data_IF_139597994579
#
_entry.id   IF_139597994579
#
_cell.length_a   1.000
_cell.length_b   1.000
_cell.length_c   1.000
_cell.angle_alpha   90.00
_cell.angle_beta   90.00
_cell.angle_gamma   90.00
#
_symmetry.space_group_name_H-M   'P 1'
#
loop_
_entity.id
_entity.type
_entity.pdbx_description
1 polymer ?
#
# COMPACT_ATOMS: atom_id res chain seq x y z
N UNK A 1 -53.23 -28.50 28.57
CA UNK A 1 -53.16 -28.93 27.08
C UNK A 1 -52.90 -27.07 26.72
N UNK A 2 -51.93 -26.67 26.47
CA UNK A 2 -51.23 -26.91 25.44
C UNK A 2 -49.51 -26.59 25.94
N UNK A 3 -49.00 -27.12 26.14
CA UNK A 3 -47.30 -26.38 26.41
C UNK A 3 -46.72 -25.98 25.57
N UNK A 4 -46.25 -24.60 26.02
CA UNK A 4 -44.67 -23.97 25.02
C UNK A 4 -43.66 -24.49 24.47
N UNK A 5 -43.93 -24.52 22.90
CA UNK A 5 -42.93 -25.17 21.94
C UNK A 5 -42.06 -23.71 21.75
N UNK A 6 -41.30 -23.70 22.42
CA UNK A 6 -40.06 -22.81 21.93
C UNK A 6 -39.94 -23.34 20.55
N UNK A 7 -40.12 -22.80 19.55
CA UNK A 7 -38.98 -23.36 18.43
C UNK A 7 -37.72 -22.31 18.33
N UNK A 8 -36.66 -22.84 18.92
CA UNK A 8 -35.66 -22.47 18.54
C UNK A 8 -35.34 -22.43 17.17
N UNK A 9 -35.18 -21.65 16.11
CA UNK A 9 -34.71 -21.88 14.68
C UNK A 9 -34.32 -20.31 14.34
N UNK A 10 -33.16 -20.52 14.13
CA UNK A 10 -32.23 -19.83 12.56
C UNK A 10 -31.64 -18.48 13.21
N UNK A 11 -30.45 -18.58 13.42
CA UNK A 11 -29.83 -17.49 13.42
C UNK A 11 -29.04 -17.40 11.99
N UNK A 12 -29.90 -16.25 11.30
CA UNK A 12 -29.52 -16.15 10.41
C UNK A 12 -28.49 -14.98 10.01
N UNK A 13 -27.22 -15.39 10.29
CA UNK A 13 -25.89 -14.99 10.30
C UNK A 13 -25.68 -14.47 8.86
N UNK A 14 -25.80 -13.44 8.10
CA UNK A 14 -25.44 -12.96 6.78
C UNK A 14 -25.42 -11.04 6.47
N UNK A 15 -25.32 -10.63 7.48
CA UNK A 15 -24.56 -9.44 7.64
C UNK A 15 -23.17 -9.68 6.61
N UNK A 16 -23.04 -10.10 5.83
CA UNK A 16 -21.81 -10.02 4.90
C UNK A 16 -22.12 -8.65 4.23
N UNK A 17 -22.20 -7.46 5.23
CA UNK A 17 -21.61 -6.30 4.47
C UNK A 17 -20.04 -6.80 4.30
N UNK A 18 -20.02 -6.67 3.05
CA UNK A 18 -18.16 -7.02 2.47
C UNK A 18 -18.32 -4.94 1.96
N UNK A 19 -17.45 -4.53 2.87
CA UNK A 19 -17.19 -3.01 2.29
C UNK A 19 -15.56 -3.28 2.20
N UNK A 20 -15.31 -4.08 0.43
CA UNK A 20 -14.08 -4.41 0.44
C UNK A 20 -13.76 -4.58 -1.59
N UNK A 21 -14.89 -4.05 -2.08
CA UNK A 21 -14.78 -3.44 -3.41
C UNK A 21 -14.20 -2.43 -3.26
N UNK A 22 -13.15 -2.11 -3.23
CA UNK A 22 -12.54 -1.14 -3.77
C UNK A 22 -12.59 -0.73 -5.03
N UNK A 23 -13.76 0.13 -5.67
CA UNK A 23 -13.93 0.95 -6.98
C UNK A 23 -12.38 1.35 -7.00
N UNK A 24 -11.53 0.85 -7.37
CA UNK A 24 -10.07 2.04 -8.01
C UNK A 24 -10.81 3.11 -8.79
N UNK A 25 -11.71 3.98 -8.47
CA UNK A 25 -12.16 4.76 -8.67
C UNK A 25 -10.49 5.79 -9.01
N UNK A 26 -10.50 6.65 -10.10
CA UNK A 26 -9.20 7.82 -10.27
C UNK A 26 -8.63 8.67 -9.50
N UNK A 27 -8.23 8.38 -7.98
CA UNK A 27 -7.92 9.17 -7.25
C UNK A 27 -6.22 8.82 -7.42
N UNK A 28 -5.87 9.76 -7.09
CA UNK A 28 -3.80 9.51 -6.70
C UNK A 28 -3.84 8.90 -5.71
N UNK A 29 -3.37 7.35 -5.87
CA UNK A 29 -2.72 6.44 -5.12
C UNK A 29 -1.69 6.81 -4.17
N UNK A 30 -2.05 6.77 -3.08
CA UNK A 30 -0.58 7.32 -1.67
C UNK A 30 0.12 5.59 -1.51
N UNK A 31 1.45 5.98 -2.28
CA UNK A 31 2.23 4.75 -1.74
C UNK A 31 3.58 5.47 -0.50
N UNK A 32 3.71 4.79 0.37
CA UNK A 32 4.39 5.15 1.41
C UNK A 32 5.54 3.53 1.21
N UNK A 33 7.40 4.06 1.36
CA UNK A 33 7.93 3.25 1.29
C UNK A 33 8.63 3.41 2.47
N UNK A 34 8.76 2.35 3.70
CA UNK A 34 10.12 2.57 4.42
C UNK A 34 11.70 1.95 4.36
N UNK A 35 12.17 2.59 4.70
CA UNK A 35 13.42 2.08 4.74
C UNK A 35 14.46 1.73 5.88
N UNK A 36 15.13 0.91 5.80
CA UNK A 36 15.96 0.70 7.02
C UNK A 36 16.73 1.64 7.69
N UNK A 37 17.52 1.98 6.31
CA UNK A 37 18.31 3.84 6.42
C UNK A 37 18.08 4.84 5.56
N UNK A 38 17.90 5.80 5.51
CA UNK A 38 17.50 7.15 4.70
C UNK A 38 18.88 7.94 4.67
N UNK A 39 19.66 7.60 3.52
CA UNK A 39 21.01 8.68 3.44
C UNK A 39 20.21 9.76 2.67
N UNK A 40 20.46 10.88 3.23
CA UNK A 40 19.76 12.20 2.15
C UNK A 40 20.27 12.19 1.05
N UNK A 41 21.35 12.56 0.24
CA UNK A 41 21.90 12.66 -0.81
C UNK A 41 21.46 10.95 -1.52
N UNK A 42 21.30 10.03 -1.02
CA UNK A 42 20.88 8.73 -1.75
C UNK A 42 18.82 9.41 -2.25
N UNK A 43 18.64 9.54 -1.25
CA UNK A 43 16.88 9.62 -1.10
C UNK A 43 16.46 10.37 -1.84
N UNK A 44 17.42 11.75 -2.05
CA UNK A 44 17.10 12.54 -3.14
C UNK A 44 17.42 12.08 -4.41
N UNK A 45 18.27 11.36 -4.82
CA UNK A 45 18.68 10.19 -6.20
C UNK A 45 17.23 9.30 -6.16
N UNK A 46 16.44 8.78 -5.17
CA UNK A 46 16.05 7.95 -5.28
C UNK A 46 14.24 8.75 -5.61
N UNK A 47 14.10 9.65 -5.28
CA UNK A 47 13.19 10.52 -5.29
C UNK A 47 13.10 11.07 -6.92
N UNK A 48 14.03 11.53 -7.50
CA UNK A 48 14.44 11.49 -8.68
C UNK A 48 13.47 10.62 -9.40
N UNK A 49 14.39 9.64 -9.30
CA UNK A 49 13.94 7.85 -10.10
C UNK A 49 12.96 7.76 -10.13
N UNK A 50 12.01 8.29 -9.29
CA UNK A 50 10.69 7.75 -8.63
C UNK A 50 9.83 8.73 -9.24
N UNK A 51 10.18 9.63 -9.63
CA UNK A 51 9.41 10.81 -10.55
C UNK A 51 9.86 10.20 -12.03
N UNK A 52 10.13 9.82 -12.20
CA UNK A 52 10.78 9.31 -13.48
C UNK A 52 9.92 7.73 -14.08
N UNK A 53 8.67 7.54 -12.57
CA UNK A 53 8.50 6.07 -13.14
C UNK A 53 6.83 6.62 -14.16
N UNK A 54 6.14 6.09 -14.89
CA UNK A 54 5.23 6.17 -15.58
C UNK A 54 3.79 6.27 -14.60
N UNK A 55 3.09 6.99 -14.56
CA UNK A 55 1.87 7.42 -13.26
C UNK A 55 2.32 7.72 -12.60
N UNK A 56 3.57 8.17 -11.87
CA UNK A 56 3.94 8.72 -10.86
C UNK A 56 3.59 10.54 -10.74
N UNK A 57 3.16 11.07 -10.53
CA UNK A 57 2.77 12.79 -9.94
C UNK A 57 3.40 13.38 -8.68
N UNK A 58 3.78 12.99 -7.89
CA UNK A 58 4.70 13.02 -6.99
C UNK A 58 5.52 11.98 -6.48
N UNK A 59 6.55 12.64 -5.62
CA UNK A 59 7.38 11.79 -4.96
C UNK A 59 7.98 12.62 -3.77
N UNK A 60 7.82 12.43 -2.49
CA UNK A 60 9.09 13.31 -1.86
C UNK A 60 9.91 11.99 -0.93
N UNK A 61 10.67 12.50 0.46
CA UNK A 61 11.28 11.73 1.21
C UNK A 61 11.26 12.64 2.66
N UNK A 62 11.44 11.87 4.04
CA UNK A 62 11.44 12.17 5.31
C UNK A 62 12.43 11.22 5.85
N UNK A 63 13.46 12.20 5.87
CA UNK A 63 14.45 11.62 6.81
C UNK A 63 14.42 11.41 7.64
N UNK A 64 13.49 11.85 8.44
CA UNK A 64 13.47 11.75 9.55
C UNK A 64 12.85 10.17 10.16
N UNK A 65 11.47 10.07 9.43
CA UNK A 65 10.51 8.79 9.32
C UNK A 65 11.31 7.82 8.47
N UNK A 66 12.08 8.20 7.66
CA UNK A 66 13.36 7.58 6.56
C UNK A 66 11.86 6.60 6.02
N UNK A 67 10.96 7.37 5.35
CA UNK A 67 9.95 7.04 4.12
C UNK A 67 10.34 8.12 3.04
N UNK A 68 9.35 7.18 1.83
CA UNK A 68 9.51 7.43 1.06
C UNK A 68 8.41 7.96 0.34
N UNK A 69 7.53 8.92 0.53
CA UNK A 69 5.82 9.14 -0.07
C UNK A 69 5.87 9.61 -1.46
N UNK A 70 5.31 8.40 -1.91
CA UNK A 70 4.81 8.37 -3.55
C UNK A 70 2.93 9.10 -4.38
N UNK A 71 2.89 9.89 -4.77
CA UNK A 71 1.42 9.87 -5.75
C UNK A 71 1.57 9.60 -6.90
N UNK A 72 0.51 8.72 -7.27
CA UNK A 72 0.76 7.60 -8.43
C UNK A 72 -0.43 7.50 -8.93
N UNK A 73 -1.27 6.66 -10.32
CA UNK A 73 -1.89 5.91 -10.38
C UNK A 73 -2.12 4.99 -9.76
N UNK A 74 -2.82 4.38 -9.07
CA UNK A 74 -3.31 3.05 -9.07
C UNK A 74 -2.52 1.76 -9.34
N UNK A 75 -2.42 1.97 -10.87
CA UNK A 75 -1.91 1.08 -11.39
C UNK A 75 -0.01 0.35 -11.26
N UNK A 76 0.59 1.69 -10.59
CA UNK A 76 1.71 1.37 -10.29
C UNK A 76 2.63 0.06 -9.64
N UNK A 77 3.25 -0.69 -10.30
CA UNK A 77 3.34 -1.83 -9.72
C UNK A 77 4.23 -1.80 -8.59
N UNK A 78 3.74 -2.28 -6.99
CA UNK A 78 4.30 -2.32 -5.91
C UNK A 78 6.07 -2.56 -5.97
N UNK A 79 6.07 -3.70 -6.92
CA UNK A 79 7.36 -4.13 -7.10
C UNK A 79 8.10 -3.43 -8.16
N UNK A 80 7.94 -2.63 -8.53
CA UNK A 80 8.76 -1.63 -9.56
C UNK A 80 9.28 -0.56 -8.30
N UNK A 81 8.30 0.11 -7.68
CA UNK A 81 8.90 1.14 -6.74
C UNK A 81 9.92 0.07 -6.02
N UNK A 82 9.56 -0.78 -4.96
CA UNK A 82 10.39 -1.20 -4.12
C UNK A 82 11.94 -1.69 -4.97
N UNK A 83 11.96 -1.92 -6.07
CA UNK A 83 13.03 -2.16 -7.18
C UNK A 83 13.91 -0.70 -7.24
N UNK A 84 13.14 0.50 -7.32
CA UNK A 84 13.75 1.52 -7.47
C UNK A 84 14.37 2.08 -6.40
N UNK A 85 13.93 1.86 -5.41
CA UNK A 85 14.27 1.79 -3.77
C UNK A 85 15.94 1.40 -3.52
N UNK A 86 15.49 -0.27 -3.36
CA UNK A 86 16.86 -0.90 -3.82
C UNK A 86 17.80 -0.68 -4.47
N UNK A 87 17.94 -0.51 -6.09
CA UNK A 87 18.52 -0.52 -6.95
C UNK A 87 19.72 0.57 -6.82
N UNK A 88 18.95 1.64 -5.84
CA UNK A 88 19.45 2.91 -5.58
C UNK A 88 20.12 3.16 -4.48
N UNK A 89 20.46 1.94 -3.50
CA UNK A 89 21.02 2.08 -2.09
C UNK A 89 20.77 1.93 -1.06
N UNK A 90 19.00 2.13 -0.95
CA UNK A 90 18.43 1.99 0.20
C UNK A 90 17.78 0.90 0.33
N UNK A 91 17.59 -0.15 1.44
CA UNK A 91 16.84 -1.12 1.69
C UNK A 91 15.26 -1.07 2.14
N UNK A 92 14.43 -1.09 1.30
CA UNK A 92 12.65 -1.16 1.96
C UNK A 92 12.43 -2.42 2.82
N UNK A 93 11.54 -1.63 4.08
CA UNK A 93 11.38 -2.99 4.62
C UNK A 93 10.00 -3.20 5.03
N UNK A 94 9.37 -1.94 4.18
CA UNK A 94 7.58 -1.83 3.99
C UNK A 94 7.85 -0.90 2.91
N UNK A 95 6.35 -1.52 2.19
CA UNK A 95 5.94 -0.69 1.41
C UNK A 95 4.62 -0.47 1.41
N UNK A 96 3.39 0.61 1.74
CA UNK A 96 1.87 0.44 1.78
C UNK A 96 1.70 1.09 0.41
N UNK A 97 1.03 0.67 -0.11
CA UNK A 97 0.12 1.46 -1.22
C UNK A 97 -1.10 0.72 -1.12
N UNK A 98 -2.10 1.02 -2.26
CA UNK A 98 -3.35 0.34 -2.53
C UNK A 98 -3.68 -1.16 -2.98
N UNK A 99 -2.22 -1.40 -3.92
CA UNK A 99 -2.28 -2.51 -3.74
C UNK A 99 -2.35 -3.36 -2.81
N UNK A 100 -1.95 -3.42 -1.34
CA UNK A 100 -1.85 -3.35 0.26
C UNK A 100 -0.52 -2.93 0.47
N UNK A 101 -0.22 -4.12 1.79
CA UNK A 101 0.94 -3.88 2.70
C UNK A 101 1.66 -5.19 2.40
N UNK A 102 3.27 -4.61 2.09
CA UNK A 102 4.46 -5.14 2.41
C UNK A 102 5.40 -5.58 3.08
N UNK A 103 5.89 -6.93 3.72
CA UNK A 103 7.20 -6.08 4.39
C UNK A 103 8.50 -7.04 3.87
N UNK A 104 8.23 -7.40 2.66
CA UNK A 104 9.23 -7.67 1.75
C UNK A 104 9.02 -7.88 0.26
N UNK A 105 9.99 -8.12 -0.17
CA UNK A 105 10.06 -7.49 -1.78
C UNK A 105 8.82 -8.06 -2.94
N UNK A 106 8.09 -7.37 -2.91
CA UNK A 106 6.53 -7.93 -3.58
C UNK A 106 6.67 -8.56 -4.85
N UNK A 107 6.09 -9.62 -4.91
CA UNK A 107 6.34 -10.47 -6.33
C UNK A 107 5.48 -10.39 -7.79
N UNK A 108 4.66 -9.21 -7.55
CA UNK A 108 4.58 -8.84 -8.59
C UNK A 108 3.82 -7.22 -8.09
#
# INVERSE_FOLDING_TARGET
MKGSLFLALAFVALCFTEPGGHAYGADPATTVVTVKSLCPNCGKKIVGRLKTLPGVSAAQMDVTQKTFTIQSNPNISPKTVWETVESNGELPIRLEGPGGTFTSKPKS
#
